data_IF_221028001675
#
_entry.id   IF_221028001675
#
_cell.length_a   1.000
_cell.length_b   1.000
_cell.length_c   1.000
_cell.angle_alpha   90.00
_cell.angle_beta   90.00
_cell.angle_gamma   90.00
#
_symmetry.space_group_name_H-M   'P 1'
#
loop_
_entity.id
_entity.type
_entity.pdbx_description
1 polymer ?
#
# COMPACT_ATOMS: atom_id res chain seq x y z
N UNK A 1 -17.11 -22.52 -25.76
CA UNK A 1 -15.67 -21.85 -25.02
C UNK A 1 -15.41 -22.99 -23.38
N UNK A 2 -14.47 -23.12 -23.60
CA UNK A 2 -13.86 -24.26 -22.36
C UNK A 2 -13.59 -23.52 -21.20
N UNK A 3 -14.23 -24.11 -20.31
CA UNK A 3 -13.40 -23.84 -18.24
C UNK A 3 -12.07 -22.85 -18.45
N UNK A 4 -11.52 -23.80 -19.57
CA UNK A 4 -9.92 -23.05 -19.39
C UNK A 4 -10.27 -21.63 -20.15
N UNK A 5 -10.55 -21.44 -21.08
CA UNK A 5 -10.83 -19.75 -21.70
C UNK A 5 -11.24 -19.09 -20.90
N UNK A 6 -12.20 -19.38 -20.04
CA UNK A 6 -13.02 -18.54 -19.05
C UNK A 6 -11.97 -18.31 -18.01
N UNK A 7 -11.28 -19.40 -17.46
CA UNK A 7 -10.10 -19.00 -16.32
C UNK A 7 -9.13 -18.01 -17.26
N UNK A 8 -8.85 -17.47 -18.09
CA UNK A 8 -7.77 -17.30 -18.93
C UNK A 8 -8.04 -15.55 -18.72
N UNK A 9 -9.51 -15.50 -19.47
CA UNK A 9 -10.16 -14.20 -19.32
C UNK A 9 -9.96 -13.77 -17.89
N UNK A 10 -10.94 -14.64 -16.94
CA UNK A 10 -10.98 -13.65 -15.85
C UNK A 10 -9.82 -13.41 -15.22
N UNK A 11 -8.46 -14.04 -15.37
CA UNK A 11 -7.45 -14.09 -14.62
C UNK A 11 -6.65 -12.88 -15.00
N UNK A 12 -6.74 -12.76 -16.75
CA UNK A 12 -6.11 -11.54 -16.61
C UNK A 12 -7.08 -10.69 -16.73
N UNK A 13 -8.18 -9.97 -16.90
CA UNK A 13 -9.08 -8.97 -16.66
C UNK A 13 -8.71 -9.05 -15.22
N UNK A 14 -9.01 -9.72 -14.31
CA UNK A 14 -8.82 -9.50 -12.95
C UNK A 14 -7.63 -8.40 -12.28
N UNK A 15 -6.36 -9.36 -13.22
CA UNK A 15 -5.12 -8.45 -13.24
C UNK A 15 -5.03 -7.34 -13.62
N UNK A 16 -5.45 -7.24 -14.84
CA UNK A 16 -5.43 -5.82 -15.33
C UNK A 16 -6.34 -4.94 -14.32
N UNK A 17 -7.35 -5.17 -13.64
CA UNK A 17 -8.64 -4.41 -12.68
C UNK A 17 -8.12 -3.90 -11.18
N UNK A 18 -7.32 -5.32 -11.03
CA UNK A 18 -6.46 -4.63 -9.60
C UNK A 18 -5.38 -4.12 -9.73
N UNK A 19 -4.73 -4.01 -10.81
CA UNK A 19 -3.58 -3.04 -10.86
C UNK A 19 -4.28 -1.64 -10.93
N UNK A 20 -5.01 -1.08 -12.84
CA UNK A 20 -5.27 -0.31 -12.41
C UNK A 20 -6.08 0.95 -11.09
N UNK A 21 -6.48 -0.70 -10.36
CA UNK A 21 -7.48 0.17 -9.35
C UNK A 21 -6.27 0.30 -8.10
N UNK A 22 -5.29 -0.11 -7.52
CA UNK A 22 -3.93 -0.41 -6.87
C UNK A 22 -3.50 1.32 -7.64
N UNK A 23 -3.32 1.23 -8.75
CA UNK A 23 -2.51 2.55 -9.37
C UNK A 23 -3.47 4.06 -9.16
N UNK A 24 -4.62 3.82 -9.39
CA UNK A 24 -5.19 5.13 -9.24
C UNK A 24 -5.77 5.19 -7.67
N UNK A 25 -6.10 4.29 -6.75
CA UNK A 25 -5.83 4.62 -5.62
C UNK A 25 -4.32 5.19 -4.67
N UNK A 26 -3.40 4.60 -5.61
CA UNK A 26 -1.95 5.19 -5.26
C UNK A 26 -2.01 6.75 -5.52
N UNK A 27 -2.88 6.63 -7.00
CA UNK A 27 -2.19 8.38 -7.08
C UNK A 27 -3.01 8.70 -6.52
N UNK A 28 -4.87 8.83 -6.17
CA UNK A 28 -5.37 9.82 -5.49
C UNK A 28 -5.19 9.83 -3.97
N UNK A 29 -4.29 9.23 -3.38
CA UNK A 29 -3.50 9.03 -2.18
C UNK A 29 -2.61 10.09 -2.19
N UNK A 30 -1.38 9.89 -3.18
CA UNK A 30 -0.36 10.91 -3.37
C UNK A 30 -0.71 12.79 -3.79
N UNK A 31 -1.70 12.38 -4.45
CA UNK A 31 -2.30 13.61 -5.53
C UNK A 31 -3.28 14.52 -3.97
N UNK A 32 -4.12 13.95 -3.03
CA UNK A 32 -4.26 14.57 -2.13
C UNK A 32 -3.49 14.96 -0.96
N UNK A 33 -2.40 14.16 -0.65
CA UNK A 33 -1.27 14.53 0.03
C UNK A 33 -0.47 16.28 -0.03
N UNK A 34 -0.86 16.67 1.29
CA UNK A 34 -0.53 18.06 1.26
C UNK A 34 1.25 18.15 0.91
N UNK A 35 1.33 18.88 -0.01
CA UNK A 35 3.14 19.38 -0.57
C UNK A 35 3.90 19.50 1.23
N UNK A 36 5.06 18.49 0.90
CA UNK A 36 6.22 18.95 2.50
C UNK A 36 6.76 17.55 2.87
N UNK A 37 7.10 17.48 4.45
CA UNK A 37 8.05 16.17 4.69
C UNK A 37 6.67 15.08 4.69
N UNK A 38 5.80 15.05 4.76
CA UNK A 38 4.29 14.11 5.09
C UNK A 38 4.34 13.08 3.76
N UNK A 39 4.39 14.10 2.56
CA UNK A 39 4.21 13.69 1.09
C UNK A 39 5.55 12.47 0.87
N UNK A 40 6.62 12.30 1.51
CA UNK A 40 7.38 11.16 1.19
C UNK A 40 7.17 10.15 2.12
N UNK A 41 6.81 10.48 3.51
CA UNK A 41 6.34 9.11 4.24
C UNK A 41 4.95 8.22 3.44
N UNK A 42 4.45 8.99 2.99
CA UNK A 42 3.32 8.45 1.95
C UNK A 42 3.41 7.95 0.42
N UNK A 43 4.39 8.30 -0.05
CA UNK A 43 5.33 7.47 -1.14
C UNK A 43 6.10 6.33 -0.70
N UNK A 44 6.48 6.24 0.65
CA UNK A 44 7.23 4.99 1.41
C UNK A 44 6.34 3.91 1.00
N UNK A 45 5.06 4.41 2.35
CA UNK A 45 3.82 4.11 2.06
C UNK A 45 3.24 3.04 1.16
N UNK A 46 3.24 3.77 -0.25
CA UNK A 46 2.73 2.94 -1.06
C UNK A 46 3.75 2.49 -1.71
N UNK A 47 5.22 2.60 -2.00
CA UNK A 47 6.20 1.81 -2.24
C UNK A 47 6.23 0.53 -1.23
N UNK A 48 5.95 0.73 -0.22
CA UNK A 48 5.93 -0.82 0.85
C UNK A 48 4.85 -1.65 0.10
N UNK A 49 3.28 -1.25 0.37
CA UNK A 49 2.04 -1.84 -0.16
C UNK A 49 2.59 -2.18 -1.74
N UNK A 50 2.49 -1.63 -2.57
CA UNK A 50 3.28 -2.39 -4.04
C UNK A 50 4.46 -3.32 -3.75
N UNK A 51 5.03 -3.41 -2.73
CA UNK A 51 6.07 -4.43 -2.70
C UNK A 51 5.76 -5.59 -1.68
N UNK A 52 4.53 -5.45 -0.78
CA UNK A 52 4.07 -6.35 -0.51
C UNK A 52 2.87 -7.39 -1.02
N UNK A 53 2.03 -6.39 -1.83
CA UNK A 53 1.33 -7.04 -3.31
C UNK A 53 2.06 -7.71 -3.97
N UNK A 54 3.15 -7.10 -4.50
CA UNK A 54 4.42 -8.12 -5.58
C UNK A 54 4.76 -9.23 -4.84
N UNK A 55 5.16 -9.40 -3.76
CA UNK A 55 5.42 -10.57 -2.46
C UNK A 55 4.74 -11.50 -2.69
N UNK A 56 3.14 -11.27 -2.43
CA UNK A 56 1.44 -11.89 -2.26
C UNK A 56 1.77 -12.70 -3.58
N UNK A 57 2.07 -11.71 -4.65
CA UNK A 57 1.47 -12.17 -6.22
C UNK A 57 2.80 -13.65 -6.50
N UNK A 58 3.85 -13.78 -5.92
CA UNK A 58 4.94 -14.04 -6.17
C UNK A 58 4.68 -15.23 -5.55
N UNK A 59 4.47 -15.60 -3.98
CA UNK A 59 3.79 -16.42 -3.37
C UNK A 59 2.83 -17.23 -3.97
N UNK A 60 1.94 -16.28 -4.23
CA UNK A 60 0.79 -17.22 -4.85
C UNK A 60 1.09 -18.03 -6.59
N UNK A 61 1.84 -17.74 -7.20
CA UNK A 61 2.36 -17.96 -8.02
C UNK A 61 3.74 -19.20 -8.34
N UNK A 62 4.35 -18.92 -6.91
CA UNK A 62 4.99 -20.29 -6.22
C UNK A 62 3.83 -21.60 -5.87
N UNK A 63 2.70 -21.28 -5.44
CA UNK A 63 2.01 -21.74 -4.98
C UNK A 63 1.41 -23.02 -5.94
N UNK A 64 0.73 -21.92 -7.01
CA UNK A 64 0.27 -22.63 -8.34
C UNK A 64 1.71 -23.62 -8.89
N UNK A 65 2.58 -22.84 -8.75
CA UNK A 65 3.89 -23.56 -9.74
C UNK A 65 4.43 -25.16 -8.55
N UNK A 66 3.45 -25.33 -7.44
CA UNK A 66 3.52 -26.64 -6.86
C UNK A 66 4.67 -26.79 -6.02
N UNK A 67 5.31 -25.42 -5.66
CA UNK A 67 6.75 -25.43 -5.16
C UNK A 67 6.06 -25.04 -3.21
N UNK A 68 5.11 -24.09 -3.32
CA UNK A 68 4.59 -24.02 -1.72
C UNK A 68 3.15 -24.92 -1.30
N UNK A 69 3.31 -24.95 -0.36
CA UNK A 69 1.96 -25.39 0.30
C UNK A 69 1.38 -24.23 0.16
N UNK A 70 -0.36 -24.73 0.08
CA UNK A 70 -1.23 -23.40 0.04
C UNK A 70 -1.93 -22.80 1.51
N UNK A 71 -1.04 -23.23 2.74
CA UNK A 71 -1.37 -22.51 3.97
C UNK A 71 -0.22 -21.16 4.15
N UNK A 72 0.82 -21.14 3.01
CA UNK A 72 1.82 -20.02 3.00
C UNK A 72 0.72 -19.08 2.55
N UNK A 73 0.22 -19.17 1.68
CA UNK A 73 -0.89 -18.16 1.29
C UNK A 73 -1.69 -17.72 2.19
N UNK A 74 -2.54 -18.57 3.12
CA UNK A 74 -3.15 -17.57 4.28
C UNK A 74 -2.57 -17.55 5.13
N UNK A 75 -1.51 -17.86 5.40
CA UNK A 75 -0.62 -17.01 7.12
C UNK A 75 -0.13 -15.76 5.94
N UNK A 76 0.59 -16.05 5.07
CA UNK A 76 0.90 -13.95 4.42
C UNK A 76 -0.53 -13.34 4.31
N UNK A 77 -1.70 -14.16 3.59
CA UNK A 77 -2.84 -13.15 4.06
C UNK A 77 -3.39 -12.63 5.44
N UNK A 78 -3.20 -13.74 6.08
CA UNK A 78 -3.59 -12.94 7.48
C UNK A 78 -2.67 -12.02 8.25
N UNK A 79 -1.27 -12.57 8.14
CA UNK A 79 -0.14 -11.41 8.81
C UNK A 79 -0.31 -9.81 7.96
N UNK A 80 -0.41 -10.33 6.50
CA UNK A 80 -1.33 -8.65 5.81
C UNK A 80 -2.23 -7.87 6.95
N UNK A 81 -3.19 -9.10 6.90
CA UNK A 81 -4.62 -7.84 7.68
C UNK A 81 -4.29 -7.34 8.91
N UNK A 82 -3.27 -8.58 9.56
CA UNK A 82 -3.12 -8.06 11.02
C UNK A 82 -2.27 -7.31 10.99
N UNK A 83 -1.25 -6.67 10.23
CA UNK A 83 -0.67 -5.74 9.93
C UNK A 83 -1.12 -4.18 8.94
N UNK A 84 -1.87 -4.68 9.01
CA UNK A 84 -2.74 -3.13 8.07
C UNK A 84 -3.25 -2.57 9.04
N UNK A 85 -4.29 -2.78 10.17
CA UNK A 85 -4.77 -1.97 11.51
C UNK A 85 -2.98 -1.18 11.94
N UNK A 86 -2.20 -2.08 12.56
CA UNK A 86 -1.22 -1.31 13.40
C UNK A 86 -0.19 -0.62 12.35
N UNK A 87 -0.50 -0.65 10.88
CA UNK A 87 0.32 0.06 9.84
C UNK A 87 -0.54 1.26 9.73
N UNK A 88 -1.24 1.47 9.44
CA UNK A 88 -2.48 2.69 9.30
C UNK A 88 -2.36 3.35 10.56
N UNK A 89 -2.68 3.33 11.72
CA UNK A 89 -2.67 3.67 13.11
C UNK A 89 -1.42 4.15 13.56
N UNK A 90 -0.29 3.90 13.07
CA UNK A 90 1.02 4.23 13.32
C UNK A 90 1.38 5.31 11.72
N UNK A 91 0.98 5.24 10.86
CA UNK A 91 0.94 6.30 9.78
C UNK A 91 0.56 7.28 10.00
N UNK A 92 -0.82 7.41 10.77
CA UNK A 92 -2.04 8.33 10.88
C UNK A 92 -1.51 8.67 11.86
N UNK A 93 -0.80 8.37 13.07
CA UNK A 93 -0.02 8.87 14.48
C UNK A 93 0.94 10.09 13.85
N UNK A 94 2.12 9.29 13.18
CA UNK A 94 3.20 10.15 12.11
C UNK A 94 2.65 10.76 11.90
N UNK A 95 1.62 11.42 11.18
CA UNK A 95 0.97 12.28 9.91
C UNK A 95 0.41 12.87 10.77
N UNK A 96 0.07 13.00 11.69
CA UNK A 96 -0.46 14.10 13.29
C UNK A 96 0.81 14.60 14.01
N UNK A 97 1.86 13.80 13.82
CA UNK A 97 2.93 14.37 14.87
C UNK A 97 3.43 15.80 13.50
N UNK A 98 3.34 15.57 12.36
CA UNK A 98 4.35 16.37 11.32
C UNK A 98 3.37 17.43 11.48
N UNK A 99 1.98 17.35 11.21
CA UNK A 99 1.18 18.50 11.09
C UNK A 99 0.93 19.17 12.72
N UNK A 100 1.59 18.60 13.48
CA UNK A 100 1.56 19.74 14.97
C UNK A 100 2.87 20.03 14.94
N UNK A 101 3.80 19.57 14.49
CA UNK A 101 5.11 20.85 14.40
C UNK A 101 5.13 21.19 13.54
N UNK A 102 4.28 21.87 12.47
CA UNK A 102 4.22 22.57 10.89
C UNK A 102 3.15 23.35 11.69
N UNK A 103 2.68 23.16 12.76
CA UNK A 103 1.41 24.17 13.01
C UNK A 103 2.24 25.13 14.35
N UNK A 104 3.41 24.92 15.00
CA UNK A 104 3.89 25.10 16.13
C UNK A 104 4.65 26.72 15.40
N UNK A 105 4.30 27.77 16.09
CA UNK A 105 4.54 28.41 15.62
C UNK A 105 6.50 29.24 15.63
N UNK A 106 6.72 29.46 14.54
CA UNK A 106 8.40 29.16 14.24
C UNK A 106 8.99 30.59 14.92
N UNK A 107 9.72 30.03 16.26
CA UNK A 107 10.96 30.66 17.19
C UNK A 107 11.43 31.42 16.75
N UNK A 108 11.73 31.66 15.38
CA UNK A 108 12.62 32.53 14.42
C UNK A 108 11.85 33.67 13.98
N UNK A 109 10.45 33.45 13.90
CA UNK A 109 9.90 34.91 13.70
C UNK A 109 9.59 36.24 14.59
N UNK A 110 10.32 35.48 15.47
CA UNK A 110 9.85 36.29 16.82
C UNK A 110 10.70 38.09 17.16
N UNK A 111 11.94 38.17 16.86
CA UNK A 111 12.61 38.66 17.40
C UNK A 111 13.58 40.16 15.98
N UNK A 112 12.63 40.36 14.94
CA UNK A 112 12.42 41.43 14.27
C UNK A 112 11.33 42.60 14.13
N UNK A 113 11.50 43.07 15.16
CA UNK A 113 10.39 44.28 15.54
C UNK A 113 11.60 45.65 16.24
#
# INVERSE_FOLDING_TARGET
>A
MTGATWGWIGGIAGTLIGLAGGAYGSWCSIRNARPGPPRRFMVWSVVILWLVLGVLMGLIGLVVAGMLPRWTVWVAQTAFLLALGPAIVLGNRHLSRLEAADRAPDPSKGDRS
#
